data_IF_350318998577
#
_entry.id   IF_350318998577
#
_cell.length_a   1.000
_cell.length_b   1.000
_cell.length_c   1.000
_cell.angle_alpha   90.00
_cell.angle_beta   90.00
_cell.angle_gamma   90.00
#
_symmetry.space_group_name_H-M   'P 1'
#
loop_
_entity.id
_entity.type
_entity.pdbx_description
1 polymer ?
#
# COMPACT_ATOMS: atom_id res chain seq x y z
N UNK A 1 -26.37 -28.72 -42.46
CA UNK A 1 -26.53 -26.83 -42.64
C UNK A 1 -27.29 -26.57 -41.20
N UNK A 2 -27.21 -25.53 -40.68
CA UNK A 2 -27.31 -25.12 -39.68
C UNK A 2 -27.09 -23.63 -39.09
N UNK A 3 -28.21 -22.80 -39.59
CA UNK A 3 -28.80 -21.26 -39.79
C UNK A 3 -27.18 -20.50 -38.85
N UNK A 4 -26.92 -19.99 -39.28
CA UNK A 4 -26.67 -18.24 -39.07
C UNK A 4 -27.87 -17.09 -38.22
N UNK A 5 -27.37 -16.78 -36.99
CA UNK A 5 -28.30 -15.75 -36.56
C UNK A 5 -27.03 -14.88 -35.98
N UNK A 6 -26.64 -13.65 -36.67
CA UNK A 6 -26.08 -12.81 -36.36
C UNK A 6 -27.00 -11.70 -35.47
N UNK A 7 -26.78 -10.98 -34.27
CA UNK A 7 -27.03 -9.77 -33.86
C UNK A 7 -26.02 -8.77 -33.48
N UNK A 8 -26.40 -7.99 -33.70
CA UNK A 8 -25.68 -7.07 -33.85
C UNK A 8 -26.39 -5.51 -33.37
N UNK A 9 -25.85 -5.76 -32.07
CA UNK A 9 -26.41 -4.08 -30.88
C UNK A 9 -24.82 -2.64 -31.39
N UNK A 10 -25.50 -1.40 -32.34
CA UNK A 10 -24.57 -0.52 -32.52
C UNK A 10 -25.30 0.13 -31.33
N UNK A 11 -24.81 0.34 -30.14
CA UNK A 11 -24.61 1.54 -29.20
C UNK A 11 -23.83 3.14 -29.69
N UNK A 12 -24.21 3.61 -29.72
CA UNK A 12 -24.04 5.08 -30.23
C UNK A 12 -24.52 5.86 -29.18
N UNK A 13 -23.21 6.85 -28.42
CA UNK A 13 -23.52 7.32 -27.43
C UNK A 13 -22.15 8.82 -27.81
N UNK A 14 -23.18 10.15 -27.74
CA UNK A 14 -22.72 11.31 -27.97
C UNK A 14 -22.36 11.77 -26.78
N UNK A 15 -21.12 12.63 -26.81
CA UNK A 15 -20.91 14.24 -26.41
C UNK A 15 -20.39 14.35 -24.68
N UNK A 16 -19.74 14.53 -24.41
CA UNK A 16 -19.01 15.36 -22.91
C UNK A 16 -18.15 16.23 -23.06
N UNK A 17 -17.80 17.10 -23.66
CA UNK A 17 -17.02 18.19 -23.68
C UNK A 17 -16.86 18.78 -22.52
N UNK A 18 -15.78 18.67 -21.41
CA UNK A 18 -15.84 19.33 -19.81
C UNK A 18 -14.73 20.05 -19.85
N UNK A 19 -14.29 21.11 -20.99
CA UNK A 19 -12.94 21.64 -20.12
C UNK A 19 -13.43 22.60 -19.39
N UNK A 20 -12.41 23.01 -18.60
CA UNK A 20 -12.49 24.54 -17.87
C UNK A 20 -11.94 24.34 -16.16
N UNK A 21 -10.53 25.01 -16.56
CA UNK A 21 -10.12 25.63 -14.67
C UNK A 21 -9.18 24.99 -14.11
N UNK A 22 -7.68 25.21 -14.44
CA UNK A 22 -6.72 24.25 -13.26
C UNK A 22 -5.91 26.04 -13.69
N UNK A 23 -6.42 27.18 -13.89
CA UNK A 23 -4.71 28.28 -13.47
C UNK A 23 -5.60 29.07 -12.17
N UNK A 24 -4.24 29.80 -12.19
CA UNK A 24 -4.21 30.17 -10.51
C UNK A 24 -3.78 29.53 -9.28
N UNK A 25 -2.52 28.96 -9.28
CA UNK A 25 -1.16 29.08 -8.41
C UNK A 25 -0.31 29.79 -8.23
N UNK A 26 -0.37 30.92 -9.03
CA UNK A 26 0.91 31.53 -8.94
C UNK A 26 0.32 32.98 -7.79
N UNK A 27 0.36 32.85 -6.53
CA UNK A 27 0.52 33.91 -5.65
C UNK A 27 1.49 33.27 -4.63
N UNK A 28 2.02 34.40 -3.93
CA UNK A 28 2.83 34.12 -2.59
C UNK A 28 4.22 33.72 -3.16
N UNK A 29 5.34 34.88 -3.81
CA UNK A 29 6.34 34.67 -3.54
C UNK A 29 6.65 35.97 -2.33
N UNK A 30 7.80 35.69 -1.21
CA UNK A 30 8.06 37.04 -1.11
C UNK A 30 7.84 37.45 0.39
N UNK A 31 8.41 36.69 1.17
CA UNK A 31 8.82 37.71 2.73
C UNK A 31 9.87 36.64 3.88
N UNK A 32 10.79 36.59 4.32
CA UNK A 32 11.67 36.61 5.41
C UNK A 32 12.58 35.61 5.48
N UNK A 33 13.50 36.26 4.71
CA UNK A 33 15.04 35.93 5.13
C UNK A 33 15.06 36.98 6.49
N UNK A 34 15.33 35.84 7.57
CA UNK A 34 15.90 36.02 8.59
C UNK A 34 16.79 34.99 9.22
N UNK A 35 18.55 35.38 9.44
CA UNK A 35 19.01 34.58 9.75
C UNK A 35 19.51 35.07 11.16
N UNK A 36 19.16 34.02 12.30
CA UNK A 36 19.42 33.91 13.24
C UNK A 36 19.69 32.72 14.08
N UNK A 37 20.99 32.54 13.86
CA UNK A 37 21.41 31.72 14.57
C UNK A 37 22.78 31.96 15.15
N UNK A 38 22.37 32.23 16.26
CA UNK A 38 23.21 31.96 17.99
C UNK A 38 23.12 30.90 18.37
N UNK A 39 24.10 30.53 18.70
CA UNK A 39 24.51 29.36 20.16
C UNK A 39 25.92 28.96 19.82
N UNK A 40 27.03 28.82 20.19
CA UNK A 40 27.38 28.45 21.49
C UNK A 40 28.10 27.21 21.59
N UNK A 41 29.32 27.31 21.44
CA UNK A 41 30.47 26.66 21.60
C UNK A 41 29.94 25.60 23.33
N UNK A 42 30.12 24.05 23.33
CA UNK A 42 30.32 23.75 24.06
C UNK A 42 31.85 22.28 24.26
N UNK A 43 32.12 22.79 25.59
CA UNK A 43 33.26 21.97 25.87
C UNK A 43 33.19 20.64 25.94
N UNK A 44 34.26 19.71 25.84
CA UNK A 44 34.48 18.50 26.31
C UNK A 44 34.20 18.30 27.15
N UNK A 45 33.47 17.11 27.89
CA UNK A 45 33.62 16.34 28.67
C UNK A 45 33.69 14.60 28.87
N UNK A 46 34.83 13.99 28.38
CA UNK A 46 35.51 12.82 28.49
C UNK A 46 35.04 12.60 29.95
N UNK A 47 34.08 11.42 30.44
CA UNK A 47 34.27 10.33 31.78
C UNK A 47 33.79 8.93 31.57
N UNK A 48 35.10 8.15 30.90
CA UNK A 48 35.28 6.98 32.03
C UNK A 48 33.72 5.95 32.02
N UNK A 49 34.06 5.13 30.87
CA UNK A 49 33.74 3.66 31.56
C UNK A 49 33.30 3.29 32.99
N UNK A 50 32.26 2.28 32.23
CA UNK A 50 31.60 0.84 32.83
C UNK A 50 31.32 -0.18 32.00
N UNK A 51 31.55 -1.41 32.30
CA UNK A 51 31.75 -2.48 30.93
C UNK A 51 30.05 -3.42 32.24
N UNK A 52 28.90 -3.08 30.81
CA UNK A 52 28.09 -4.25 31.50
C UNK A 52 27.83 -4.48 29.86
N UNK A 53 28.34 -5.54 29.07
CA UNK A 53 27.59 -6.46 28.08
C UNK A 53 26.09 -6.82 27.82
N UNK A 54 25.57 -6.86 27.01
CA UNK A 54 24.32 -7.19 27.24
C UNK A 54 22.93 -6.92 27.63
N UNK A 55 22.90 -5.19 26.97
CA UNK A 55 21.50 -5.01 26.62
C UNK A 55 20.68 -6.05 25.22
N UNK A 56 20.40 -6.85 25.48
CA UNK A 56 19.75 -7.44 24.25
C UNK A 56 18.34 -7.06 24.71
N UNK A 57 17.77 -5.80 24.51
CA UNK A 57 16.85 -5.15 24.26
C UNK A 57 15.25 -5.73 23.92
N UNK A 58 15.10 -7.02 24.43
CA UNK A 58 13.77 -7.75 24.52
C UNK A 58 12.21 -6.93 24.39
N UNK A 59 12.35 -6.16 24.10
CA UNK A 59 10.95 -4.93 24.18
C UNK A 59 10.14 -5.50 23.65
N UNK A 60 9.11 -6.18 25.05
CA UNK A 60 8.04 -6.58 24.60
C UNK A 60 6.90 -5.25 24.70
N UNK A 61 6.91 -4.72 23.04
CA UNK A 61 6.12 -4.69 22.56
C UNK A 61 4.48 -4.03 22.71
N UNK A 62 3.58 -3.95 23.79
CA UNK A 62 2.37 -3.58 23.73
C UNK A 62 2.03 -3.23 22.50
N UNK A 63 2.18 -3.51 21.36
CA UNK A 63 1.95 -2.65 20.21
C UNK A 63 0.95 -3.84 19.24
N UNK A 64 -0.42 -3.20 19.03
CA UNK A 64 -0.75 -3.38 17.70
C UNK A 64 -0.60 -3.34 16.14
N UNK A 65 -0.15 -4.59 16.17
CA UNK A 65 0.48 -5.12 14.60
C UNK A 65 -0.47 -5.67 13.64
N UNK A 66 -0.42 -4.90 12.04
CA UNK A 66 -1.04 -6.03 11.23
C UNK A 66 -0.21 -5.81 9.85
N UNK A 67 0.65 -6.97 9.54
CA UNK A 67 1.52 -7.01 8.16
C UNK A 67 1.16 -7.83 7.16
N UNK A 68 1.19 -7.80 5.82
CA UNK A 68 1.06 -8.08 4.58
C UNK A 68 2.12 -8.58 3.96
N UNK A 69 2.46 -10.22 3.77
CA UNK A 69 3.67 -10.84 3.11
C UNK A 69 3.21 -11.55 1.84
N UNK A 70 3.37 -11.05 0.11
CA UNK A 70 4.54 -9.47 0.41
C UNK A 70 3.60 -8.28 0.16
N UNK A 71 3.65 -7.38 0.49
CA UNK A 71 3.46 -5.70 0.14
C UNK A 71 3.34 -5.34 -0.87
N UNK A 72 3.43 -5.66 -2.43
CA UNK A 72 3.49 -5.32 -3.37
C UNK A 72 2.98 -6.46 -4.04
N UNK A 73 2.56 -6.25 -5.77
CA UNK A 73 1.93 -6.75 -6.35
C UNK A 73 2.29 -6.19 -7.67
N UNK A 74 2.58 -6.78 -8.91
CA UNK A 74 2.98 -6.24 -10.13
C UNK A 74 2.45 -6.70 -11.27
N UNK A 75 1.87 -5.87 -11.85
CA UNK A 75 1.14 -6.60 -13.60
C UNK A 75 1.83 -6.04 -14.34
N UNK A 76 1.54 -6.63 -15.73
CA UNK A 76 2.04 -6.59 -16.70
C UNK A 76 1.70 -5.19 -17.47
N UNK A 77 0.42 -5.06 -17.34
CA UNK A 77 0.03 -3.76 -18.34
C UNK A 77 -0.69 -3.04 -17.26
N UNK A 78 -1.00 -1.82 -17.59
CA UNK A 78 -1.60 -1.02 -16.62
C UNK A 78 -3.16 -1.31 -16.48
N UNK A 79 -3.76 -1.18 -15.62
CA UNK A 79 -5.38 -1.61 -15.49
C UNK A 79 -5.37 -3.22 -15.49
N UNK A 80 -4.77 -3.98 -15.81
CA UNK A 80 -4.81 -5.44 -15.22
C UNK A 80 -5.26 -5.83 -13.87
N UNK A 81 -5.74 -6.67 -13.35
CA UNK A 81 -5.96 -6.99 -12.15
C UNK A 81 -4.56 -7.77 -11.82
N UNK A 82 -3.50 -7.63 -10.79
CA UNK A 82 -2.31 -8.32 -9.91
C UNK A 82 -2.64 -9.65 -9.71
N UNK A 83 -2.70 -11.05 -9.58
CA UNK A 83 -3.47 -12.00 -9.22
C UNK A 83 -2.02 -12.49 -7.71
N UNK A 84 -1.88 -12.56 -6.51
CA UNK A 84 -1.05 -13.20 -5.95
C UNK A 84 -1.82 -13.58 -4.63
N UNK A 85 -1.39 -14.67 -3.90
CA UNK A 85 -1.45 -15.05 -2.63
C UNK A 85 -0.98 -14.35 -1.37
N UNK A 86 -1.24 -13.56 -0.58
CA UNK A 86 -0.41 -12.84 0.49
C UNK A 86 -1.00 -13.76 1.82
N UNK A 87 0.18 -13.58 2.79
CA UNK A 87 -0.31 -13.51 3.96
C UNK A 87 0.07 -12.26 5.14
N UNK A 88 -1.09 -12.32 5.51
CA UNK A 88 -2.29 -11.81 6.54
C UNK A 88 -1.15 -11.91 7.88
N UNK A 89 -0.74 -11.21 8.83
CA UNK A 89 -0.20 -11.56 10.17
C UNK A 89 -0.35 -10.52 11.30
N UNK A 90 -0.87 -10.92 12.01
CA UNK A 90 -1.24 -10.15 13.25
C UNK A 90 -0.54 -10.01 14.46
N UNK A 91 -0.85 -9.38 15.27
CA UNK A 91 -0.14 -9.17 16.64
C UNK A 91 -0.80 -8.27 17.94
N UNK A 92 -1.71 -8.81 18.42
CA UNK A 92 -2.47 -7.76 19.14
C UNK A 92 -2.52 -8.46 20.84
N UNK A 93 -1.94 -7.60 21.71
CA UNK A 93 -1.63 -7.48 23.25
C UNK A 93 -2.70 -8.48 23.90
N UNK A 94 -4.13 -8.22 23.51
CA UNK A 94 -5.30 -8.13 24.38
C UNK A 94 -6.12 -9.47 23.52
N UNK A 95 -6.76 -10.39 24.40
CA UNK A 95 -7.67 -11.38 23.50
C UNK A 95 -9.27 -11.01 24.39
N UNK A 96 -9.35 -10.53 23.06
CA UNK A 96 -11.01 -10.05 22.27
C UNK A 96 -10.49 -10.78 21.05
N UNK A 97 -11.96 -10.51 20.33
CA UNK A 97 -12.43 -10.78 19.11
C UNK A 97 -11.86 -9.14 18.01
N UNK A 98 -11.60 -9.75 16.92
CA UNK A 98 -11.11 -8.80 16.04
C UNK A 98 -11.71 -9.42 15.03
N UNK A 99 -12.04 -8.13 14.14
CA UNK A 99 -11.84 -8.23 12.92
C UNK A 99 -10.99 -7.85 11.57
N UNK A 100 -11.03 -8.21 10.42
CA UNK A 100 -9.61 -8.48 8.89
C UNK A 100 -11.35 -7.83 8.01
N UNK A 101 -11.03 -6.10 7.60
CA UNK A 101 -11.82 -5.77 6.79
C UNK A 101 -10.80 -5.49 5.36
N UNK A 102 -11.70 -5.41 4.16
CA UNK A 102 -10.74 -4.68 2.65
C UNK A 102 -11.44 -3.92 2.59
N UNK A 103 -10.64 -2.56 2.50
CA UNK A 103 -11.36 -1.10 2.15
C UNK A 103 -12.17 -0.35 3.42
N UNK A 104 -11.94 0.50 3.91
CA UNK A 104 -12.99 1.65 4.75
C UNK A 104 -14.28 0.88 5.45
N UNK A 105 -14.89 0.63 3.78
CA UNK A 105 -16.47 0.56 4.30
C UNK A 105 -17.27 -0.51 4.03
N UNK A 106 -15.68 -2.15 3.46
CA UNK A 106 -16.28 -2.93 3.24
C UNK A 106 -17.03 -3.84 4.38
N UNK A 107 -17.61 -4.92 4.49
CA UNK A 107 -17.63 -6.30 5.21
C UNK A 107 -17.12 -6.86 5.88
N UNK A 108 -16.52 -7.23 6.74
CA UNK A 108 -15.38 -8.05 7.49
C UNK A 108 -15.23 -9.66 6.91
N UNK A 109 -13.86 -10.23 6.23
CA UNK A 109 -14.18 -11.14 5.81
C UNK A 109 -13.56 -12.14 6.58
N UNK A 110 -12.88 -11.89 7.40
CA UNK A 110 -12.66 -13.45 9.00
C UNK A 110 -12.36 -12.26 10.22
N UNK A 111 -12.57 -12.90 11.09
CA UNK A 111 -12.75 -12.88 12.92
C UNK A 111 -12.51 -13.90 13.23
N UNK A 112 -11.78 -13.22 14.34
CA UNK A 112 -11.11 -14.55 15.12
C UNK A 112 -10.89 -13.65 16.34
N UNK A 113 -10.44 -14.27 17.73
CA UNK A 113 -10.20 -14.10 19.05
C UNK A 113 -8.89 -14.48 19.36
N UNK A 114 -8.33 -14.91 18.54
CA UNK A 114 -6.38 -14.98 18.62
C UNK A 114 -5.47 -14.25 18.45
N UNK A 115 -5.15 -13.15 19.20
CA UNK A 115 -4.49 -11.95 19.17
C UNK A 115 -2.71 -12.16 18.30
N UNK A 116 -2.96 -13.80 17.80
CA UNK A 116 -1.32 -13.50 17.33
C UNK A 116 -1.71 -15.14 16.10
N UNK A 117 -1.53 -14.28 14.87
CA UNK A 117 -2.48 -15.31 13.92
C UNK A 117 -1.76 -14.89 12.89
N UNK A 118 -2.30 -15.59 11.85
CA UNK A 118 -1.92 -15.16 10.42
C UNK A 118 -3.08 -15.73 9.79
N UNK A 119 -3.18 -15.48 8.46
CA UNK A 119 -4.42 -16.02 7.32
C UNK A 119 -3.99 -15.41 5.89
N UNK A 120 -3.47 -16.28 5.08
CA UNK A 120 -3.44 -16.47 3.60
C UNK A 120 -4.62 -16.01 3.19
N UNK A 121 -4.48 -15.30 1.76
CA UNK A 121 -5.74 -14.60 1.41
C UNK A 121 -5.06 -14.73 -0.17
N UNK A 122 -5.82 -14.68 -1.12
CA UNK A 122 -5.90 -14.74 -2.71
C UNK A 122 -6.32 -12.84 -2.91
N UNK A 123 -5.22 -12.23 -3.46
CA UNK A 123 -5.07 -10.98 -3.63
C UNK A 123 -5.70 -10.76 -5.06
N UNK A 124 -6.66 -9.89 -5.21
CA UNK A 124 -7.10 -9.73 -6.60
C UNK A 124 -7.30 -8.53 -7.04
N UNK A 125 -6.68 -7.32 -7.73
CA UNK A 125 -6.54 -6.04 -7.85
C UNK A 125 -6.17 -5.36 -8.82
N UNK A 126 -6.69 -4.48 -9.56
CA UNK A 126 -6.26 -3.37 -10.64
C UNK A 126 -5.21 -2.28 -9.57
N UNK A 127 -6.09 -2.08 -8.32
CA UNK A 127 -5.07 -0.68 -7.73
C UNK A 127 -4.76 -1.32 -6.19
N UNK A 128 -4.16 -0.54 -5.64
CA UNK A 128 -3.54 -0.46 -4.04
C UNK A 128 -5.22 -1.18 -2.91
N UNK A 129 -4.62 -1.86 -2.22
CA UNK A 129 -5.81 -2.49 -1.10
C UNK A 129 -5.34 -1.91 -0.26
N UNK A 130 -6.57 -1.58 1.01
CA UNK A 130 -5.98 -1.73 2.08
C UNK A 130 -6.27 -2.10 3.23
N UNK A 131 -5.90 -3.36 4.00
CA UNK A 131 -6.75 -4.09 5.18
C UNK A 131 -6.44 -3.40 6.59
N UNK A 132 -7.38 -3.54 7.06
CA UNK A 132 -7.65 -2.80 8.19
C UNK A 132 -7.76 -3.96 9.87
N UNK A 133 -7.78 -3.76 10.52
CA UNK A 133 -7.86 -4.83 11.94
C UNK A 133 -8.82 -3.95 12.37
N UNK A 134 -10.03 -4.33 13.15
CA UNK A 134 -10.93 -3.40 14.21
C UNK A 134 -11.32 -4.02 15.27
N UNK A 135 -11.44 -4.36 16.51
CA UNK A 135 -12.41 -4.84 17.38
C UNK A 135 -14.10 -4.78 16.96
N UNK A 136 -14.28 -6.08 17.69
CA UNK A 136 -15.67 -6.59 16.85
C UNK A 136 -16.27 -5.64 17.72
N UNK A 137 -17.56 -4.97 16.70
CA UNK A 137 -18.53 -3.94 17.13
C UNK A 137 -18.07 -2.39 17.52
N UNK A 138 -16.62 -2.62 17.31
CA UNK A 138 -16.24 -0.61 17.28
C UNK A 138 -16.01 -1.08 16.01
N UNK A 139 -15.58 0.62 15.24
CA UNK A 139 -15.44 1.06 13.68
C UNK A 139 -14.13 1.65 13.85
N UNK A 140 -13.44 1.43 15.28
CA UNK A 140 -11.63 1.92 15.64
C UNK A 140 -10.67 1.04 14.71
N UNK A 141 -9.96 1.83 14.22
CA UNK A 141 -9.01 0.97 13.25
C UNK A 141 -7.65 0.83 14.15
N UNK A 142 -7.76 -0.74 14.58
CA UNK A 142 -6.79 -0.46 15.43
C UNK A 142 -4.99 -0.98 14.87
N UNK A 143 -5.49 -1.37 13.73
CA UNK A 143 -3.96 -1.54 12.58
C UNK A 143 -4.34 -1.43 11.26
N UNK A 144 -3.55 -1.01 9.98
CA UNK A 144 -3.76 -1.47 8.67
C UNK A 144 -1.95 -1.72 8.44
N UNK A 145 -2.34 -2.04 6.79
CA UNK A 145 -1.27 -2.68 6.03
C UNK A 145 -2.30 -2.45 4.52
N UNK A 146 -0.93 -1.89 3.63
CA UNK A 146 -1.70 -1.40 2.38
C UNK A 146 -0.56 -2.50 1.39
N UNK A 147 -1.73 -3.40 0.57
CA UNK A 147 -0.76 -4.12 -0.40
C UNK A 147 -1.31 -3.45 -2.00
N UNK A 148 0.72 -3.02 -1.95
CA UNK A 148 0.40 -1.88 -3.29
C UNK A 148 0.56 -2.80 -4.37
N UNK A 149 -0.69 -2.47 -5.64
CA UNK A 149 -0.37 -2.71 -6.90
C UNK A 149 0.57 -1.61 -7.66
N UNK A 150 1.06 -2.07 -8.60
CA UNK A 150 1.93 -1.42 -9.61
C UNK A 150 1.90 -2.05 -10.84
N UNK A 151 2.16 -1.34 -11.75
CA UNK A 151 2.35 -2.28 -13.15
C UNK A 151 3.76 -1.66 -14.07
N UNK A 152 4.30 -2.70 -14.72
CA UNK A 152 5.40 -2.40 -15.34
C UNK A 152 5.39 -2.20 -17.18
N UNK A 153 5.83 -1.03 -17.88
CA UNK A 153 6.13 -0.82 -18.69
C UNK A 153 7.38 -1.70 -19.69
N UNK A 154 6.50 -2.82 -20.14
CA UNK A 154 7.30 -3.28 -20.98
C UNK A 154 7.22 -2.14 -23.14
N UNK A 155 8.29 -1.84 -23.02
CA UNK A 155 8.34 -1.48 -24.91
C UNK A 155 8.28 -2.71 -25.72
N UNK A 156 7.42 -2.46 -26.22
CA UNK A 156 7.16 -3.58 -27.13
C UNK A 156 8.37 -3.74 -28.30
N UNK A 157 8.67 -5.58 -28.16
CA UNK A 157 9.51 -6.12 -29.30
C UNK A 157 11.14 -5.34 -29.56
N UNK A 158 12.35 -5.71 -28.51
CA UNK A 158 13.71 -5.94 -29.21
C UNK A 158 13.90 -6.72 -30.99
N UNK A 159 13.71 -5.50 -32.03
CA UNK A 159 13.73 -5.79 -33.10
C UNK A 159 14.38 -7.12 -33.17
N UNK A 160 14.20 -8.12 -33.67
CA UNK A 160 14.43 -9.47 -34.54
C UNK A 160 15.14 -8.37 -35.85
N UNK A 161 16.59 -8.29 -35.22
CA UNK A 161 17.56 -7.48 -35.95
C UNK A 161 18.20 -8.33 -36.88
N UNK A 162 17.57 -9.38 -37.61
CA UNK A 162 18.64 -10.60 -38.48
C UNK A 162 19.37 -10.03 -38.96
N UNK A 163 20.32 -9.49 -38.78
CA UNK A 163 21.53 -9.80 -39.85
C UNK A 163 21.79 -10.70 -39.67
N UNK A 164 21.06 -11.73 -40.64
CA UNK A 164 21.67 -12.40 -41.82
C UNK A 164 21.99 -11.57 -42.90
N UNK A 165 23.37 -12.50 -43.92
CA UNK A 165 23.93 -11.58 -44.91
C UNK A 165 25.71 -11.36 -43.77
N UNK A 166 26.76 -12.07 -44.40
CA UNK A 166 27.19 -13.10 -44.84
C UNK A 166 27.84 -14.21 -44.24
#
# INVERSE_FOLDING_TARGET
MCSESSNTVAGKWRSGLGSSRWQYFLVLALLGMIPYSISLAQSSQDTSSSDVATEKEYRYSNTVTLKAKPQACVALHKGQRCFIQITLSWNVPNDQEYCLFKDKQGAPFHCTDTGNSQLIVDYSSATSVLYTLRASGQDEELASTTVTTSWVYRTGRRSSSSWRLF
#
